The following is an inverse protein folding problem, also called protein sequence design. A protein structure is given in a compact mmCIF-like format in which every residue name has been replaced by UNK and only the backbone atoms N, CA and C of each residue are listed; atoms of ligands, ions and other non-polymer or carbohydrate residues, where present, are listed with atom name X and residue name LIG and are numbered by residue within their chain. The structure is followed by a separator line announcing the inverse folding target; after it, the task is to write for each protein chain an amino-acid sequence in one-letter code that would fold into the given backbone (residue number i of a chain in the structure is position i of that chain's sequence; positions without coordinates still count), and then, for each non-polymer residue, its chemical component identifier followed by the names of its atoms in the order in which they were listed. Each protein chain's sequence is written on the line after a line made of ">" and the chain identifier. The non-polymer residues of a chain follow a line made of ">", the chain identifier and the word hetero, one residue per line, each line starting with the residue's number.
data_IF_465529638594
#
_entry.id   IF_465529638594
#
_cell.length_a   1.000
_cell.length_b   1.000
_cell.length_c   1.000
_cell.angle_alpha   90.00
_cell.angle_beta   90.00
_cell.angle_gamma   90.00
#
_symmetry.space_group_name_H-M   'P 1'
#
loop_
_entity.id
_entity.type
_entity.pdbx_description
1 polymer ?
#
# COMPACT_ATOMS: atom_id res chain seq x y z
N UNK A 1 6.65 69.18 -15.04
CA UNK A 1 7.49 67.98 -15.52
C UNK A 1 7.38 66.99 -14.24
N UNK A 2 6.76 67.33 -12.80
CA UNK A 2 7.02 66.41 -12.16
C UNK A 2 5.84 65.55 -11.67
N UNK A 3 4.84 65.28 -12.54
CA UNK A 3 3.74 64.63 -12.13
C UNK A 3 3.91 63.02 -12.59
N UNK A 4 4.73 63.44 -14.23
CA UNK A 4 4.47 61.97 -14.85
C UNK A 4 5.02 61.12 -13.89
N UNK A 5 6.84 61.68 -12.99
CA UNK A 5 7.61 60.41 -11.94
C UNK A 5 6.79 60.35 -11.54
N UNK A 6 5.69 60.38 -10.47
CA UNK A 6 5.07 60.23 -9.77
C UNK A 6 3.95 58.86 -9.89
N UNK A 7 3.72 59.13 -11.33
CA UNK A 7 2.72 57.64 -12.18
C UNK A 7 3.75 56.62 -12.18
N UNK A 8 4.63 56.89 -12.67
CA UNK A 8 5.90 56.03 -13.16
C UNK A 8 5.92 55.29 -12.07
N UNK A 9 6.30 55.92 -10.74
CA UNK A 9 6.88 55.37 -9.76
C UNK A 9 5.57 54.41 -9.04
N UNK A 10 4.20 54.77 -9.06
CA UNK A 10 3.17 54.06 -8.66
C UNK A 10 2.69 52.86 -9.41
N UNK A 11 3.50 53.41 -10.94
CA UNK A 11 3.31 51.86 -11.86
C UNK A 11 4.42 50.90 -11.37
N UNK A 12 5.24 51.22 -11.65
CA UNK A 12 6.37 50.52 -10.89
C UNK A 12 6.32 49.95 -9.71
N UNK A 13 6.11 50.42 -8.44
CA UNK A 13 5.40 49.64 -6.97
C UNK A 13 4.50 48.67 -7.44
N UNK A 14 3.41 48.67 -8.68
CA UNK A 14 2.21 47.72 -8.79
C UNK A 14 2.83 46.82 -9.09
N UNK A 15 4.00 47.18 -10.10
CA UNK A 15 4.83 45.62 -11.14
C UNK A 15 5.38 45.15 -10.13
N UNK A 16 5.77 45.45 -8.92
CA UNK A 16 6.97 44.75 -8.22
C UNK A 16 6.29 44.14 -7.02
N UNK A 17 5.07 44.32 -6.55
CA UNK A 17 4.03 43.75 -5.86
C UNK A 17 3.67 42.46 -6.58
N UNK A 18 3.34 42.17 -8.31
CA UNK A 18 2.59 41.05 -8.62
C UNK A 18 3.44 40.18 -8.91
N UNK A 19 5.10 40.31 -8.68
CA UNK A 19 6.22 39.42 -9.08
C UNK A 19 6.20 38.63 -7.98
N UNK A 20 5.58 38.88 -6.31
CA UNK A 20 5.84 37.99 -5.65
C UNK A 20 4.43 36.70 -5.38
N UNK A 21 3.76 36.47 -5.85
CA UNK A 21 2.92 35.36 -6.17
C UNK A 21 3.62 34.12 -6.75
N UNK A 22 4.97 33.59 -6.40
CA UNK A 22 5.03 32.48 -6.48
C UNK A 22 4.54 31.14 -6.00
N UNK A 23 3.37 30.85 -6.07
CA UNK A 23 3.09 29.72 -5.28
C UNK A 23 3.61 28.58 -5.05
N UNK A 24 4.59 28.31 -4.61
CA UNK A 24 5.17 26.70 -4.62
C UNK A 24 4.42 25.48 -4.65
N UNK A 25 3.99 25.28 -5.72
CA UNK A 25 3.16 23.71 -5.23
C UNK A 25 4.27 22.92 -4.98
N UNK A 26 3.54 22.27 -3.73
CA UNK A 26 4.40 21.12 -3.15
C UNK A 26 3.84 20.06 -3.64
N UNK A 27 4.37 19.05 -4.77
CA UNK A 27 4.04 17.87 -4.67
C UNK A 27 4.57 17.07 -3.35
N UNK A 28 3.68 16.64 -2.71
CA UNK A 28 3.54 15.95 -1.78
C UNK A 28 3.48 13.95 -2.85
N UNK A 29 4.70 13.40 -2.55
CA UNK A 29 4.74 12.59 -2.92
C UNK A 29 4.29 11.42 -1.77
N UNK A 30 2.64 11.19 -1.87
CA UNK A 30 2.22 10.58 -1.24
C UNK A 30 2.67 8.93 -1.64
N UNK A 31 3.79 8.06 -1.08
CA UNK A 31 3.79 6.94 -1.53
C UNK A 31 2.86 5.82 -1.59
N UNK A 32 1.54 6.35 -2.94
CA UNK A 32 0.37 5.31 -2.70
C UNK A 32 1.14 4.68 -3.51
N UNK A 33 1.85 3.22 -3.45
CA UNK A 33 2.18 2.53 -3.91
C UNK A 33 3.57 1.67 -3.31
N UNK A 34 3.99 1.23 -1.96
CA UNK A 34 5.15 0.84 -1.83
C UNK A 34 5.09 -0.22 -0.33
N UNK A 35 3.70 -0.03 0.61
CA UNK A 35 3.50 -1.14 1.46
C UNK A 35 3.69 -2.63 0.63
N UNK A 36 4.43 -3.78 0.97
CA UNK A 36 4.58 -4.87 0.96
C UNK A 36 2.86 -5.75 1.11
N UNK A 37 2.97 -6.31 0.20
CA UNK A 37 1.19 -7.25 0.76
C UNK A 37 1.58 -7.68 2.37
N UNK A 38 0.63 -7.00 3.22
CA UNK A 38 0.04 -7.93 4.53
C UNK A 38 -0.33 -9.41 4.23
N UNK A 39 -0.11 -9.58 5.02
CA UNK A 39 -0.24 -11.68 5.48
C UNK A 39 -0.73 -12.08 6.56
N UNK A 40 -1.50 -13.10 6.89
CA UNK A 40 -2.73 -13.46 8.26
C UNK A 40 -2.42 -14.32 7.95
N UNK A 41 -2.30 -15.76 8.88
CA UNK A 41 -2.38 -17.23 9.14
C UNK A 41 -3.27 -17.40 9.83
N UNK A 42 -4.59 -18.05 10.28
CA UNK A 42 -4.94 -18.38 11.27
C UNK A 42 -4.92 -19.95 11.34
N UNK A 43 -4.84 -20.09 12.95
CA UNK A 43 -4.69 -21.38 12.26
C UNK A 43 -5.76 -22.08 13.89
N UNK A 44 -7.08 -22.82 14.30
CA UNK A 44 -7.64 -22.71 15.53
C UNK A 44 -7.28 -23.78 16.05
N UNK A 45 -6.21 -24.90 15.82
CA UNK A 45 -5.97 -26.03 16.20
C UNK A 45 -4.47 -25.65 17.02
N UNK A 46 -3.88 -25.42 17.92
CA UNK A 46 -2.78 -25.13 18.84
C UNK A 46 -2.34 -25.87 19.28
N UNK A 47 -2.95 -27.10 20.16
CA UNK A 47 -2.27 -28.16 21.00
C UNK A 47 -2.91 -29.74 20.47
N UNK A 48 -2.12 -30.51 20.97
CA UNK A 48 -2.88 -31.80 20.88
C UNK A 48 -2.92 -32.30 19.28
N UNK A 49 -2.28 -32.12 18.23
CA UNK A 49 -2.78 -32.58 17.19
C UNK A 49 -1.99 -33.74 17.09
N UNK A 50 -3.00 -34.81 16.68
CA UNK A 50 -2.36 -36.36 16.30
C UNK A 50 -1.88 -36.31 15.18
N UNK A 51 -1.13 -37.44 14.57
CA UNK A 51 -0.93 -37.77 13.21
C UNK A 51 -2.13 -38.11 12.63
N UNK A 52 -1.78 -37.06 11.10
CA UNK A 52 -2.94 -37.56 10.30
C UNK A 52 -4.53 -37.16 10.84
N UNK A 53 -4.38 -35.93 11.47
CA UNK A 53 -5.18 -35.13 12.13
C UNK A 53 -5.39 -34.46 10.80
N UNK A 54 -6.58 -33.59 10.52
CA UNK A 54 -6.25 -32.33 9.28
C UNK A 54 -6.35 -30.96 10.12
N UNK A 55 -5.17 -30.59 9.91
CA UNK A 55 -4.89 -29.09 10.27
C UNK A 55 -6.09 -27.57 9.23
N UNK A 56 -6.80 -27.46 9.66
CA UNK A 56 -7.15 -25.99 8.86
C UNK A 56 -6.24 -25.10 9.08
N UNK A 57 -5.80 -24.43 8.06
CA UNK A 57 -4.96 -23.50 7.61
C UNK A 57 -5.95 -22.02 6.88
N UNK A 58 -6.19 -20.88 7.70
CA UNK A 58 -7.46 -19.34 7.53
C UNK A 58 -6.22 -18.55 6.55
N UNK A 59 -6.44 -18.15 5.71
CA UNK A 59 -5.14 -17.32 4.94
C UNK A 59 -5.90 -16.09 4.65
N UNK A 60 -5.07 -14.51 5.29
CA UNK A 60 -6.03 -13.61 4.68
C UNK A 60 -4.64 -12.64 3.55
N UNK A 61 -4.56 -12.03 2.46
CA UNK A 61 -3.63 -11.40 2.10
C UNK A 61 -4.40 -10.31 1.44
N UNK A 62 -3.92 -8.65 1.99
CA UNK A 62 -4.36 -7.52 1.41
C UNK A 62 -3.10 -6.88 0.69
N UNK A 63 -3.49 -6.21 -0.29
CA UNK A 63 -2.41 -5.19 -0.52
C UNK A 63 -3.23 -4.10 -1.55
N UNK A 64 -2.76 -2.79 -1.04
CA UNK A 64 -3.25 -1.23 -1.50
C UNK A 64 -3.09 -1.39 -3.10
N UNK A 65 -1.97 -2.15 -4.33
CA UNK A 65 -1.99 -1.87 -5.55
C UNK A 65 -2.31 -3.20 -6.19
N UNK A 66 -2.02 -4.45 -5.18
CA UNK A 66 -3.55 -5.63 -5.16
C UNK A 66 -2.53 -6.58 -5.56
N UNK A 67 -3.32 -8.05 -5.45
CA UNK A 67 -2.87 -8.82 -5.05
C UNK A 67 -2.58 -9.87 -6.63
N UNK A 68 -1.50 -10.30 -7.14
CA UNK A 68 -1.23 -11.15 -8.15
C UNK A 68 -1.13 -12.91 -7.37
N UNK A 69 -0.36 -13.31 -6.86
CA UNK A 69 -0.46 -14.08 -6.12
C UNK A 69 -0.27 -14.54 -4.84
N UNK A 70 -0.41 -15.47 -4.36
CA UNK A 70 -0.32 -16.32 -3.15
C UNK A 70 0.31 -18.01 -3.17
N UNK A 71 0.82 -17.55 -2.44
CA UNK A 71 2.24 -19.03 -2.50
C UNK A 71 1.52 -19.64 -0.74
N UNK A 72 1.15 -20.69 -0.33
CA UNK A 72 1.40 -21.56 0.68
C UNK A 72 2.74 -22.13 0.59
N UNK A 73 3.34 -22.45 1.13
CA UNK A 73 4.21 -23.16 1.72
C UNK A 73 4.40 -24.00 3.23
N UNK A 74 4.33 -25.58 2.98
CA UNK A 74 4.89 -26.50 4.44
C UNK A 74 6.08 -26.61 4.66
N UNK A 75 6.81 -26.35 5.22
CA UNK A 75 7.94 -26.95 5.59
C UNK A 75 9.20 -26.89 4.63
N UNK A 76 8.67 -25.51 3.66
CA UNK A 76 9.87 -25.05 2.51
C UNK A 76 9.09 -25.31 1.71
N UNK A 77 8.49 -26.72 1.54
CA UNK A 77 7.99 -27.09 0.34
C UNK A 77 6.46 -26.42 -0.20
N UNK A 78 6.26 -26.12 -1.20
CA UNK A 78 4.67 -25.72 -2.34
C UNK A 78 3.82 -26.26 -2.14
N UNK A 79 2.94 -25.99 -1.22
CA UNK A 79 1.97 -26.45 -0.85
C UNK A 79 0.86 -26.50 -1.95
N UNK A 80 0.16 -25.00 -2.03
CA UNK A 80 -0.81 -24.34 -2.75
C UNK A 80 -0.26 -22.97 -3.45
N UNK A 81 -0.71 -22.65 -4.81
CA UNK A 81 -0.36 -21.56 -5.24
C UNK A 81 -1.63 -21.14 -6.20
N UNK A 82 -2.41 -19.93 -5.26
CA UNK A 82 -3.58 -19.20 -6.33
C UNK A 82 -3.38 -18.08 -6.93
N UNK A 83 -3.54 -17.92 -7.98
CA UNK A 83 -4.29 -16.37 -8.68
C UNK A 83 -5.27 -15.74 -7.56
N UNK A 84 -4.94 -14.71 -7.46
CA UNK A 84 -5.37 -13.57 -6.82
C UNK A 84 -5.62 -12.47 -7.91
N UNK A 85 -7.55 -11.54 -7.93
CA UNK A 85 -6.73 -10.19 -8.39
C UNK A 85 -8.15 -9.48 -7.17
N UNK A 86 -7.64 -8.40 -7.13
CA UNK A 86 -7.71 -7.11 -6.03
C UNK A 86 -7.43 -7.35 -5.58
N UNK A 87 -7.85 -6.29 -4.36
CA UNK A 87 -6.80 -5.56 -2.77
C UNK A 87 -6.81 -6.70 -1.63
N UNK A 88 -7.64 -7.75 -1.67
CA UNK A 88 -7.94 -8.42 -0.63
C UNK A 88 -8.25 -9.79 -1.07
N UNK A 89 -7.99 -10.83 -0.18
CA UNK A 89 -7.76 -12.47 -1.21
C UNK A 89 -7.88 -13.50 0.64
N UNK A 90 -8.83 -13.87 0.39
CA UNK A 90 -8.94 -14.83 1.45
C UNK A 90 -9.01 -16.54 0.94
N UNK A 91 -8.32 -17.36 1.65
CA UNK A 91 -8.37 -19.22 1.43
C UNK A 91 -8.33 -19.75 2.20
N UNK A 92 -8.61 -21.07 2.52
CA UNK A 92 -8.65 -21.94 3.18
C UNK A 92 -7.76 -23.08 2.61
N UNK A 93 -6.88 -23.50 3.38
CA UNK A 93 -6.14 -25.02 3.07
C UNK A 93 -6.52 -25.99 4.04
N UNK A 94 -6.28 -27.40 4.06
CA UNK A 94 -6.62 -28.21 4.79
C UNK A 94 -5.62 -29.02 4.84
N UNK A 95 -4.27 -29.20 5.82
CA UNK A 95 -3.15 -30.29 6.26
C UNK A 95 -3.34 -31.41 6.78
N UNK A 96 -3.35 -32.40 6.17
CA UNK A 96 -3.22 -33.71 7.64
C UNK A 96 -1.31 -33.48 7.92
N UNK A 97 -1.63 -33.67 9.28
CA UNK A 97 -0.28 -33.37 10.17
C UNK A 97 0.62 -35.28 9.88
N UNK A 98 1.53 -34.48 9.75
CA UNK A 98 2.69 -35.53 9.52
C UNK A 98 4.09 -34.70 10.45
N UNK A 99 4.68 -35.63 11.49
CA UNK A 99 5.97 -35.00 12.30
C UNK A 99 7.37 -35.06 11.48
#
# INVERSE_FOLDING_TARGET
>A
MRQKKIHTYLLLLSLLLTAALSTACSVTKTNAGQDKPAVAINIAQSDGIEVGQEINIQMMAMDAEGISRIELKIDGQPYATLSAQGNNASFNAAQLWKP
#
